data_IF_788301258602
#
_entry.id   IF_788301258602
#
_cell.length_a   1.000
_cell.length_b   1.000
_cell.length_c   1.000
_cell.angle_alpha   90.00
_cell.angle_beta   90.00
_cell.angle_gamma   90.00
#
_symmetry.space_group_name_H-M   'P 1'
#
loop_
_entity.id
_entity.type
_entity.pdbx_description
1 polymer ?
#
# COMPACT_ATOMS: atom_id res chain seq x y z
N UNK A 1 -8.09 -10.88 -1.87
CA UNK A 1 -6.92 -12.02 -2.19
C UNK A 1 -6.07 -11.49 -2.89
N UNK A 2 -6.63 -10.95 -4.62
CA UNK A 2 -5.93 -10.71 -5.21
C UNK A 2 -5.38 -8.52 -5.14
N UNK A 3 -6.18 -7.91 -4.22
CA UNK A 3 -6.14 -6.98 -3.62
C UNK A 3 -4.88 -7.25 -3.05
N UNK A 4 -4.18 -7.98 -2.29
CA UNK A 4 -3.25 -7.81 -1.10
C UNK A 4 -1.97 -8.31 -2.05
N UNK A 5 -2.34 -8.76 -2.74
CA UNK A 5 -0.86 -8.96 -3.95
C UNK A 5 -1.10 -7.72 -4.76
N UNK A 6 -1.93 -6.87 -5.12
CA UNK A 6 -2.08 -6.03 -5.78
C UNK A 6 -1.23 -4.53 -5.04
N UNK A 7 -1.57 -4.68 -3.66
CA UNK A 7 -1.01 -4.04 -2.34
C UNK A 7 0.32 -4.27 -2.21
N UNK A 8 0.97 -5.28 -2.69
CA UNK A 8 2.27 -5.70 -2.07
C UNK A 8 3.02 -5.02 -3.19
N UNK A 9 2.40 -5.59 -4.44
CA UNK A 9 3.02 -4.92 -6.02
C UNK A 9 3.29 -3.45 -6.24
N UNK A 10 2.72 -2.51 -5.49
CA UNK A 10 2.37 -0.97 -5.70
C UNK A 10 3.50 -0.52 -4.74
N UNK A 11 3.77 -1.16 -3.19
CA UNK A 11 4.43 -0.93 -1.96
C UNK A 11 5.70 -1.61 -2.72
N UNK A 12 5.79 -2.44 -3.43
CA UNK A 12 7.13 -2.55 -3.69
C UNK A 12 7.86 -1.77 -5.09
N UNK A 13 6.96 -1.37 -5.61
CA UNK A 13 6.99 -0.41 -6.90
C UNK A 13 7.61 0.92 -6.14
N UNK A 14 6.59 1.48 -5.41
CA UNK A 14 7.48 2.30 -4.16
C UNK A 14 8.59 2.62 -3.16
N UNK A 15 8.91 1.39 -3.10
CA UNK A 15 10.30 0.86 -2.96
C UNK A 15 11.57 1.29 -3.97
N UNK A 16 11.07 0.62 -5.26
CA UNK A 16 12.05 1.00 -5.84
C UNK A 16 12.76 1.89 -6.38
N UNK A 17 11.15 2.79 -6.50
CA UNK A 17 11.24 4.38 -6.59
C UNK A 17 12.33 5.38 -5.76
N UNK A 18 11.52 4.70 -4.53
CA UNK A 18 12.81 5.86 -3.51
C UNK A 18 13.92 5.64 -2.91
N UNK A 19 14.25 4.01 -3.71
CA UNK A 19 15.87 3.64 -3.47
C UNK A 19 16.65 3.76 -4.74
N UNK A 20 15.73 3.80 -5.66
CA UNK A 20 16.31 3.77 -7.25
C UNK A 20 17.07 2.41 -7.36
N UNK A 21 16.78 2.07 -7.00
CA UNK A 21 17.53 0.66 -6.65
C UNK A 21 16.05 -0.72 -6.90
N UNK A 22 16.95 -1.39 -8.05
CA UNK A 22 15.99 -2.72 -8.89
C UNK A 22 15.53 -4.07 -7.90
N UNK A 23 16.64 -3.31 -6.80
CA UNK A 23 16.40 -4.85 -5.54
C UNK A 23 14.96 -4.17 -4.86
N UNK A 24 13.96 -5.03 -5.03
CA UNK A 24 13.28 -4.92 -4.05
C UNK A 24 13.08 -5.65 -2.71
N UNK A 25 12.10 -5.15 -2.12
CA UNK A 25 12.09 -5.73 -0.39
C UNK A 25 11.60 -7.10 -0.23
N UNK A 26 12.46 -8.62 0.09
CA UNK A 26 12.02 -9.43 0.05
C UNK A 26 10.44 -10.29 0.87
N UNK A 27 10.15 -8.86 1.18
CA UNK A 27 8.89 -8.91 2.99
C UNK A 27 7.97 -9.30 1.92
N UNK A 28 6.84 -10.06 2.61
CA UNK A 28 5.53 -10.02 1.93
C UNK A 28 4.18 -9.34 3.14
N UNK A 29 5.32 -8.94 3.88
CA UNK A 29 4.50 -8.39 5.08
C UNK A 29 3.87 -6.71 4.50
N UNK A 30 2.75 -6.34 4.17
CA UNK A 30 2.42 -5.35 4.25
C UNK A 30 2.75 -4.11 4.99
N UNK A 31 2.68 -3.95 6.24
CA UNK A 31 2.98 -3.11 7.10
C UNK A 31 4.76 -3.28 7.32
N UNK A 32 5.71 -4.17 7.62
CA UNK A 32 6.88 -4.04 7.00
C UNK A 32 7.51 -3.52 5.06
N UNK A 33 6.67 -3.15 4.60
CA UNK A 33 7.17 -3.35 3.05
C UNK A 33 6.44 -1.70 3.25
N UNK A 34 5.90 -1.12 3.78
CA UNK A 34 5.14 0.27 4.10
C UNK A 34 6.33 0.87 4.99
N UNK A 35 6.52 0.41 6.20
CA UNK A 35 7.76 0.95 6.75
C UNK A 35 9.20 1.02 6.60
N UNK A 36 9.42 0.58 5.57
CA UNK A 36 11.04 0.50 4.63
C UNK A 36 10.99 1.38 3.53
N UNK A 37 10.01 2.23 2.98
CA UNK A 37 9.88 3.09 2.62
C UNK A 37 10.64 4.59 2.58
N UNK A 38 10.96 5.30 2.18
CA UNK A 38 11.60 6.45 2.86
C UNK A 38 10.79 7.38 2.99
N UNK A 39 11.17 8.34 5.05
CA UNK A 39 9.92 8.94 5.86
C UNK A 39 9.11 10.02 4.74
N UNK A 40 9.34 10.60 3.53
CA UNK A 40 8.80 11.23 2.93
C UNK A 40 8.10 10.44 2.32
N UNK A 41 7.92 9.35 1.76
CA UNK A 41 7.03 8.56 0.75
C UNK A 41 5.85 7.81 2.03
N UNK A 42 6.29 7.63 3.03
CA UNK A 42 5.16 7.39 4.27
C UNK A 42 4.07 8.58 5.00
N UNK A 43 4.92 9.35 4.87
CA UNK A 43 4.68 10.94 4.97
C UNK A 43 3.41 11.04 4.25
N UNK A 44 3.62 11.06 2.71
CA UNK A 44 3.00 11.71 1.72
C UNK A 44 1.40 10.46 1.74
N UNK A 45 1.64 9.52 1.96
CA UNK A 45 0.70 8.64 1.44
C UNK A 45 0.02 8.39 3.01
N UNK A 46 0.62 8.78 4.02
CA UNK A 46 -0.18 8.91 5.18
C UNK A 46 -1.03 10.40 5.12
N UNK A 47 -0.94 11.23 4.68
CA UNK A 47 -1.40 12.32 4.58
C UNK A 47 -2.65 12.43 3.42
N UNK A 48 -2.70 11.13 2.65
CA UNK A 48 -2.77 11.41 1.23
C UNK A 48 -3.99 10.77 1.65
N UNK A 49 -3.96 9.59 3.14
CA UNK A 49 -4.86 8.49 3.76
C UNK A 49 -5.81 8.83 4.29
N UNK A 50 -5.34 10.43 5.39
CA UNK A 50 -6.00 10.94 6.53
C UNK A 50 -6.99 11.80 5.54
N UNK A 51 -6.50 12.38 4.38
CA UNK A 51 -7.41 13.39 3.26
C UNK A 51 -8.73 12.61 2.62
N UNK A 52 -8.46 11.12 2.03
CA UNK A 52 -9.24 10.81 0.69
C UNK A 52 -9.95 9.28 1.54
N UNK A 53 -9.63 8.72 2.45
CA UNK A 53 -9.46 7.19 2.30
C UNK A 53 -10.18 7.75 4.09
N UNK A 54 -9.67 7.68 4.85
CA UNK A 54 -10.29 8.17 6.49
C UNK A 54 -11.53 8.36 6.91
N UNK A 55 -11.82 10.09 6.13
CA UNK A 55 -13.45 10.43 6.16
C UNK A 55 -14.39 9.30 5.44
N UNK A 56 -14.10 8.23 5.02
CA UNK A 56 -15.25 8.00 3.83
C UNK A 56 -15.02 5.96 4.55
N UNK A 57 -13.78 5.75 5.02
CA UNK A 57 -13.85 4.38 5.95
C UNK A 57 -13.23 4.67 7.35
N UNK A 58 -14.27 5.42 8.24
CA UNK A 58 -13.41 5.53 9.41
C UNK A 58 -13.43 4.43 10.23
N UNK A 59 -12.52 4.09 11.17
CA UNK A 59 -12.12 2.91 12.50
C UNK A 59 -12.05 3.76 13.53
N UNK A 60 -13.09 3.45 14.33
CA UNK A 60 -13.51 3.88 15.75
C UNK A 60 -12.09 3.41 17.41
N UNK A 61 -11.61 2.58 16.88
CA UNK A 61 -10.76 1.83 17.33
C UNK A 61 -9.20 2.74 17.69
N UNK A 62 -9.20 4.05 16.63
CA UNK A 62 -7.97 4.61 16.42
C UNK A 62 -8.11 6.16 16.75
N UNK A 63 -7.64 6.60 17.08
CA UNK A 63 -7.45 7.71 17.51
C UNK A 63 -6.72 8.82 16.41
N UNK A 64 -5.43 8.40 15.74
CA UNK A 64 -4.94 8.75 14.78
C UNK A 64 -4.78 7.98 13.67
N UNK A 65 -5.93 6.95 12.88
CA UNK A 65 -6.14 6.65 12.25
C UNK A 65 -5.60 6.64 10.98
N UNK A 66 -3.98 6.13 10.55
CA UNK A 66 -3.35 6.14 9.83
C UNK A 66 -3.12 4.92 8.68
N UNK A 67 -2.58 4.93 7.08
CA UNK A 67 -2.51 4.00 6.40
C UNK A 67 -2.11 2.62 6.94
N UNK A 68 -0.97 2.87 8.09
CA UNK A 68 0.04 1.76 8.90
C UNK A 68 -1.08 0.89 9.43
N UNK A 69 -2.67 1.15 9.96
CA UNK A 69 -3.46 0.53 10.28
C UNK A 69 -4.03 -0.55 9.67
N UNK A 70 -4.07 -0.09 8.32
CA UNK A 70 -4.69 -1.14 7.48
C UNK A 70 -3.69 -1.92 6.46
N UNK A 71 -2.70 -1.78 6.58
CA UNK A 71 -1.49 -2.40 6.06
C UNK A 71 -1.09 -3.67 7.70
N UNK A 72 -1.53 -2.78 8.72
CA UNK A 72 -1.06 -3.52 9.87
C UNK A 72 -2.42 -4.73 9.92
N UNK A 73 -3.47 -4.11 9.78
CA UNK A 73 -4.58 -5.31 9.45
C UNK A 73 -4.48 -6.32 9.41
N UNK A 74 -3.65 -5.99 7.75
CA UNK A 74 -3.80 -6.92 6.54
C UNK A 74 -2.62 -7.58 6.31
N UNK A 75 -1.61 -7.57 7.09
CA UNK A 75 0.10 -7.36 6.91
C UNK A 75 0.33 -9.17 5.92
N UNK A 76 -0.60 -10.28 7.17
CA UNK A 76 -0.42 -11.17 6.61
C UNK A 76 -1.25 -11.89 4.73
N UNK A 77 -2.05 -10.81 4.87
CA UNK A 77 -2.97 -11.22 3.76
C UNK A 77 -2.43 -11.56 2.32
N UNK A 78 -1.55 -11.76 1.67
CA UNK A 78 -0.63 -12.15 0.70
C UNK A 78 0.16 -13.60 1.84
N UNK A 79 0.46 -13.60 2.14
CA UNK A 79 1.01 -14.93 2.68
C UNK A 79 -0.43 -15.79 2.76
N UNK A 80 -0.96 -15.55 3.95
CA UNK A 80 -2.72 -16.13 4.08
C UNK A 80 -3.27 -16.71 3.09
N UNK A 81 -3.22 -15.70 1.64
CA UNK A 81 -3.87 -16.41 0.31
C UNK A 81 -2.83 -17.47 -0.25
N UNK A 82 -1.56 -17.21 -0.38
CA UNK A 82 -0.34 -18.00 -1.24
C UNK A 82 -0.27 -19.13 -0.74
N UNK A 83 -0.49 -19.80 0.81
CA UNK A 83 -0.22 -20.95 1.60
C UNK A 83 -1.71 -21.41 1.90
N UNK A 84 -2.99 -21.57 1.35
CA UNK A 84 -4.44 -21.47 1.77
C UNK A 84 -4.04 -23.11 1.95
N UNK A 85 -3.73 -23.34 3.37
CA UNK A 85 -4.19 -24.61 3.76
C UNK A 85 -5.58 -24.76 4.90
N UNK A 86 -5.47 -23.79 5.41
CA UNK A 86 -6.89 -23.54 5.71
C UNK A 86 -7.47 -22.10 6.01
N UNK A 87 -8.64 -21.61 5.65
CA UNK A 87 -9.16 -20.23 5.53
C UNK A 87 -8.84 -19.78 7.03
N UNK A 88 -8.00 -19.05 7.32
CA UNK A 88 -8.16 -18.04 8.72
C UNK A 88 -9.09 -17.13 8.23
N UNK A 89 -10.05 -17.07 9.21
CA UNK A 89 -11.51 -16.27 9.28
C UNK A 89 -10.80 -14.95 9.73
N UNK A 90 -9.86 -13.85 8.91
CA UNK A 90 -9.83 -12.67 9.33
C UNK A 90 -10.61 -12.44 8.54
N UNK A 91 -11.29 -11.32 8.90
CA UNK A 91 -12.68 -10.22 8.91
C UNK A 91 -11.55 -8.98 7.50
N UNK A 92 -11.91 -9.30 6.25
CA UNK A 92 -11.56 -8.50 5.70
C UNK A 92 -12.14 -7.25 5.32
N UNK A 93 -11.52 -6.52 5.59
CA UNK A 93 -12.45 -5.03 5.58
C UNK A 93 -11.79 -4.51 4.11
N UNK A 94 -12.27 -4.98 2.93
CA UNK A 94 -12.40 -4.83 1.40
C UNK A 94 -12.35 -3.40 0.98
N UNK A 95 -13.54 -2.68 1.63
CA UNK A 95 -13.83 -0.99 1.52
C UNK A 95 -12.31 -0.12 1.73
N UNK A 96 -12.44 -0.61 3.11
CA UNK A 96 -11.20 0.44 3.39
C UNK A 96 -9.47 0.18 2.38
N UNK A 97 -9.37 -1.10 2.28
CA UNK A 97 -8.39 -1.49 1.77
C UNK A 97 -8.06 -1.62 0.32
N UNK A 98 -8.99 -1.94 -0.25
CA UNK A 98 -9.45 -1.07 -2.01
C UNK A 98 -9.55 -0.01 -2.14
N UNK A 99 -10.22 1.15 -0.98
CA UNK A 99 -9.77 2.91 -1.12
C UNK A 99 -8.11 2.74 -1.01
N UNK A 100 -7.62 2.39 -0.10
CA UNK A 100 -6.33 2.28 0.00
C UNK A 100 -5.46 2.16 -1.01
N UNK A 101 -5.37 0.89 -1.47
CA UNK A 101 -5.22 1.11 -3.28
C UNK A 101 -5.03 1.83 -3.89
N UNK A 102 -6.02 2.06 -4.04
CA UNK A 102 -6.19 2.68 -5.28
C UNK A 102 -5.74 4.33 -5.25
N UNK A 103 -5.81 4.96 -3.68
CA UNK A 103 -5.23 6.30 -3.29
C UNK A 103 -3.35 6.34 -3.63
N UNK A 104 -2.91 4.52 -3.06
CA UNK A 104 -1.26 4.18 -3.06
C UNK A 104 -0.90 4.39 -4.74
N UNK A 105 -2.17 4.44 -5.99
CA UNK A 105 -1.42 3.55 -7.30
C UNK A 105 -1.57 5.14 -7.58
N UNK A 106 -3.02 6.28 -7.26
CA UNK A 106 -2.78 7.47 -7.82
C UNK A 106 -1.61 8.18 -7.21
N UNK A 107 -1.31 8.34 -6.08
CA UNK A 107 -0.11 8.71 -5.73
C UNK A 107 0.92 8.18 -6.62
N UNK A 108 0.99 6.90 -6.86
CA UNK A 108 2.24 6.85 -7.28
C UNK A 108 2.57 7.13 -8.83
N UNK A 109 1.36 7.08 -9.80
CA UNK A 109 1.24 7.50 -11.43
C UNK A 109 1.34 9.61 -10.90
N UNK A 110 1.00 9.45 -10.01
CA UNK A 110 1.69 11.44 -10.36
C UNK A 110 2.91 11.74 -10.43
N UNK A 111 4.13 10.36 -10.26
CA UNK A 111 5.27 10.24 -9.86
C UNK A 111 5.90 10.55 -11.74
N UNK A 112 5.30 10.08 -12.71
CA UNK A 112 5.84 9.81 -13.77
C UNK A 112 4.79 11.17 -14.89
N UNK A 113 5.73 11.54 -15.99
CA UNK A 113 5.10 12.47 -16.15
C UNK A 113 5.94 12.11 -18.15
N UNK A 114 4.83 12.14 -19.04
CA UNK A 114 4.99 11.99 -20.29
C UNK A 114 6.12 13.31 -21.19
N UNK A 115 6.77 13.05 -21.65
CA UNK A 115 7.68 14.00 -22.94
C UNK A 115 7.30 13.56 -24.14
N UNK A 116 7.05 13.94 -25.20
CA UNK A 116 6.62 13.55 -26.57
C UNK A 116 8.35 13.55 -26.80
N UNK A 117 8.44 12.34 -27.33
CA UNK A 117 9.79 12.05 -27.84
C UNK A 117 10.10 12.91 -29.35
N UNK A 118 10.99 13.68 -29.37
CA UNK A 118 11.48 14.08 -30.19
C UNK A 118 12.02 13.39 -31.22
N UNK A 119 12.23 13.42 -32.95
CA UNK A 119 13.00 12.26 -32.73
C UNK A 119 14.59 13.29 -33.34
N UNK A 120 15.59 12.76 -33.09
CA UNK A 120 16.74 13.28 -33.06
C UNK A 120 17.26 13.81 -34.80
#
# INVERSE_FOLDING_TARGET
MLLALAMELALKAWFVFDFDNPKHSKSHDLSKLFGRLKSKSQETLDQEFKRCVAPHHPNIFYVDYGIEHVLYQHKDAFVDWRYMHEPKSTMFDRGAFEATLEMVLREFDKRYYTVPASPL
#
